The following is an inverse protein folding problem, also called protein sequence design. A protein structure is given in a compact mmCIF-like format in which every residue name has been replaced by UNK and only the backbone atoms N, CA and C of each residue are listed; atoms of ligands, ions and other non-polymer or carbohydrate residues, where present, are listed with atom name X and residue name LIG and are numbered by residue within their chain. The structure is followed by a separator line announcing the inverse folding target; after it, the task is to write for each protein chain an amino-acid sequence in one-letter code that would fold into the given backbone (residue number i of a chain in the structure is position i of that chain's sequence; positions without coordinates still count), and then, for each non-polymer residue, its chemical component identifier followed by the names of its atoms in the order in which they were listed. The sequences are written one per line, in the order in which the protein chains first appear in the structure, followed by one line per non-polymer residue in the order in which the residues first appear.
data_IF_879292520250
#
_entry.id   IF_879292520250
#
_cell.length_a   1.000
_cell.length_b   1.000
_cell.length_c   1.000
_cell.angle_alpha   90.00
_cell.angle_beta   90.00
_cell.angle_gamma   90.00
#
_symmetry.space_group_name_H-M   'P 1'
#
loop_
_entity.id
_entity.type
_entity.pdbx_description
1 polymer ?
#
# COMPACT_ATOMS: atom_id res chain seq x y z
N UNK A 1 -14.19 24.35 -2.90
CA UNK A 1 -13.91 23.06 -2.42
C UNK A 1 -12.83 21.87 -3.23
N UNK A 2 -11.68 22.21 -3.30
CA UNK A 2 -10.59 21.27 -3.75
C UNK A 2 -10.49 20.10 -2.95
N UNK A 3 -11.60 18.93 -3.39
CA UNK A 3 -11.30 17.75 -2.68
C UNK A 3 -10.12 17.24 -2.65
N UNK A 4 -9.20 16.64 -1.65
CA UNK A 4 -7.77 16.04 -1.54
C UNK A 4 -8.45 15.43 -2.46
N UNK A 5 -7.37 14.85 -3.21
CA UNK A 5 -6.97 14.10 -4.22
C UNK A 5 -6.65 12.85 -3.18
N UNK A 6 -7.01 11.97 -3.74
CA UNK A 6 -6.77 10.09 -2.93
C UNK A 6 -5.32 10.22 -2.62
N UNK A 7 -4.47 10.07 -3.58
CA UNK A 7 -3.44 10.40 -3.61
C UNK A 7 -2.63 11.16 -2.12
N UNK A 8 -3.28 12.44 -1.57
CA UNK A 8 -2.60 13.19 -1.10
C UNK A 8 -3.18 12.51 0.37
N UNK A 9 -4.08 12.02 0.64
CA UNK A 9 -4.86 10.95 1.78
C UNK A 9 -3.97 10.12 2.21
N UNK A 10 -3.32 9.41 1.34
CA UNK A 10 -2.57 8.22 1.26
C UNK A 10 -1.36 9.12 1.76
N UNK A 11 -0.85 9.94 0.78
CA UNK A 11 0.86 10.31 1.49
C UNK A 11 0.68 11.30 2.78
N UNK A 12 -0.51 12.09 2.84
CA UNK A 12 -0.80 12.67 4.31
C UNK A 12 -0.35 11.53 5.31
N UNK A 13 -1.26 10.65 5.20
CA UNK A 13 -1.17 9.29 6.50
C UNK A 13 -0.19 8.51 6.72
N UNK A 14 0.74 8.56 5.26
CA UNK A 14 1.88 7.24 5.45
C UNK A 14 2.96 7.66 5.16
N UNK A 15 3.38 9.24 4.39
CA UNK A 15 4.43 9.28 4.00
C UNK A 15 4.36 9.64 2.76
N UNK A 16 5.52 9.83 1.62
CA UNK A 16 5.61 9.43 0.39
C UNK A 16 5.42 7.63 -0.23
N UNK A 17 4.91 7.29 -1.16
CA UNK A 17 4.70 5.90 -1.75
C UNK A 17 6.12 5.79 -2.09
N UNK A 18 6.23 4.31 -1.33
CA UNK A 18 7.85 3.60 -2.02
C UNK A 18 8.75 4.02 -0.49
N UNK A 19 8.89 4.97 0.18
CA UNK A 19 9.03 5.32 1.81
C UNK A 19 9.38 4.48 2.67
N UNK A 20 8.31 3.43 2.90
CA UNK A 20 8.03 2.22 4.17
C UNK A 20 9.26 0.84 3.96
N UNK A 21 8.77 0.37 5.03
CA UNK A 21 10.15 -0.77 4.87
C UNK A 21 9.42 -1.79 3.79
N UNK A 22 10.28 -2.95 3.34
CA UNK A 22 10.19 -3.94 2.42
C UNK A 22 9.84 -5.05 3.20
N UNK A 23 9.73 -5.24 4.43
CA UNK A 23 9.69 -6.14 5.39
C UNK A 23 8.78 -5.46 6.71
N UNK A 24 8.03 -6.21 7.26
CA UNK A 24 7.77 -5.67 8.80
C UNK A 24 7.79 -6.63 9.85
N UNK A 25 8.30 -6.61 11.00
CA UNK A 25 7.96 -7.38 11.85
C UNK A 25 6.96 -7.70 12.92
N UNK A 26 5.84 -8.46 12.81
CA UNK A 26 4.37 -8.30 13.28
C UNK A 26 4.78 -9.55 14.23
N UNK A 27 4.75 -9.35 15.53
CA UNK A 27 4.69 -10.01 16.99
C UNK A 27 5.94 -11.06 17.24
N UNK A 28 7.11 -10.39 16.72
CA UNK A 28 8.38 -10.98 16.53
C UNK A 28 8.19 -11.99 15.34
N UNK A 29 7.87 -12.16 14.30
CA UNK A 29 7.88 -12.77 12.87
C UNK A 29 8.26 -11.89 12.03
N UNK A 30 8.93 -11.80 11.28
CA UNK A 30 9.04 -10.85 10.34
C UNK A 30 8.73 -11.31 9.00
N UNK A 31 7.70 -10.46 7.91
CA UNK A 31 7.34 -10.77 7.01
C UNK A 31 8.03 -10.01 5.58
N UNK A 32 7.93 -10.59 4.77
CA UNK A 32 8.50 -9.99 3.55
C UNK A 32 6.94 -9.47 2.78
N UNK A 33 6.88 -8.22 1.93
CA UNK A 33 5.62 -7.34 1.73
C UNK A 33 4.95 -8.10 0.89
N UNK A 34 5.28 -9.65 -0.02
CA UNK A 34 4.49 -10.40 -0.77
C UNK A 34 3.43 -11.37 0.41
N UNK A 35 4.32 -11.82 1.76
CA UNK A 35 3.78 -12.83 2.41
C UNK A 35 2.33 -11.77 2.93
N UNK A 36 3.08 -10.43 3.43
CA UNK A 36 2.14 -9.25 3.77
C UNK A 36 0.52 -9.77 2.95
N UNK A 37 0.96 -9.20 1.89
CA UNK A 37 0.07 -9.26 0.66
C UNK A 37 -0.84 -10.80 0.82
N UNK A 38 -0.14 -12.08 0.99
CA UNK A 38 -1.19 -12.95 0.59
C UNK A 38 -2.27 -13.13 2.00
N UNK A 39 -1.50 -12.75 3.25
CA UNK A 39 -1.95 -13.04 4.72
C UNK A 39 -3.29 -11.56 4.80
N UNK A 40 -3.23 -10.75 3.92
CA UNK A 40 -4.56 -10.10 4.47
C UNK A 40 -5.04 -10.45 3.01
N UNK A 41 -4.91 -11.24 2.35
CA UNK A 41 -6.04 -11.58 1.33
C UNK A 41 -5.98 -10.85 -0.13
N UNK A 42 -4.95 -10.33 -0.31
CA UNK A 42 -4.59 -9.38 -1.37
C UNK A 42 -3.99 -9.86 -2.85
N UNK A 43 -3.52 -11.20 -2.42
CA UNK A 43 -2.63 -11.28 -3.51
C UNK A 43 -3.61 -11.80 -4.58
N UNK A 44 -3.48 -11.23 -5.80
CA UNK A 44 -3.93 -11.50 -7.04
C UNK A 44 -2.72 -11.46 -8.03
N UNK A 45 -3.09 -12.02 -9.40
CA UNK A 45 -2.08 -11.97 -10.43
C UNK A 45 -0.85 -10.51 -10.47
N UNK A 46 -1.86 -10.00 -10.64
CA UNK A 46 -1.83 -8.43 -11.34
C UNK A 46 -1.56 -7.84 -9.78
N UNK A 47 -1.53 -8.20 -8.96
CA UNK A 47 -1.21 -6.83 -7.37
C UNK A 47 0.27 -6.64 -6.87
N UNK A 48 0.60 -6.16 -7.23
CA UNK A 48 2.40 -5.92 -6.47
C UNK A 48 2.40 -4.97 -5.38
N UNK A 49 2.98 -5.37 -4.42
CA UNK A 49 3.13 -4.63 -2.94
C UNK A 49 4.41 -3.32 -3.35
N UNK A 50 4.00 -2.39 -3.24
CA UNK A 50 5.43 -1.32 -3.00
C UNK A 50 5.82 -1.18 -1.70
N UNK A 51 5.20 -0.85 -0.57
CA UNK A 51 6.22 -0.91 0.48
C UNK A 51 5.19 -1.45 2.10
N UNK A 52 5.81 -1.17 3.40
CA UNK A 52 4.73 -1.63 4.18
C UNK A 52 5.38 -0.43 5.29
N UNK A 53 4.34 -0.37 6.54
CA UNK A 53 4.77 0.70 7.41
C UNK A 53 3.96 0.17 8.66
N UNK A 54 4.74 -0.28 9.94
CA UNK A 54 4.24 0.10 11.75
C UNK A 54 3.77 1.71 11.46
N UNK A 55 2.20 1.49 11.83
CA UNK A 55 1.76 3.25 11.71
C UNK A 55 2.07 3.08 13.20
N UNK A 56 1.51 2.55 14.32
CA UNK A 56 1.43 2.83 15.67
C UNK A 56 1.39 0.97 16.17
N UNK A 57 1.29 0.76 17.73
CA UNK A 57 1.37 -0.39 18.08
C UNK A 57 0.32 -1.35 17.95
N UNK A 58 0.64 -2.22 16.83
CA UNK A 58 -0.17 -3.30 16.42
C UNK A 58 -1.25 -2.98 15.22
N UNK A 59 -0.72 -1.87 14.80
CA UNK A 59 -1.61 -1.26 13.04
C UNK A 59 -0.89 -1.07 12.82
N UNK A 60 -0.43 -1.89 11.12
CA UNK A 60 0.07 -2.03 10.09
C UNK A 60 -0.61 -1.08 8.88
N UNK A 61 -0.39 -1.10 8.23
CA UNK A 61 -0.18 -0.63 6.35
C UNK A 61 0.46 -1.15 5.87
N UNK A 62 -0.07 -1.63 4.64
CA UNK A 62 0.72 -2.14 3.20
C UNK A 62 0.12 -1.46 1.98
N UNK A 63 1.29 -1.05 1.26
CA UNK A 63 0.47 -0.37 0.38
C UNK A 63 1.05 -1.30 -0.91
N UNK A 64 0.05 -1.16 -1.70
CA UNK A 64 0.35 -2.34 -2.84
C UNK A 64 -0.56 -1.75 -4.35
N UNK A 65 -0.25 -2.09 -5.34
CA UNK A 65 -0.89 -1.17 -6.73
C UNK A 65 -1.85 -3.10 -6.86
N UNK A 66 -3.39 -2.64 -6.62
CA UNK A 66 -4.50 -3.32 -7.62
C UNK A 66 -3.60 -3.07 -8.84
N UNK A 67 -3.55 -4.17 -9.78
CA UNK A 67 -3.20 -3.72 -11.24
C UNK A 67 -4.58 -4.09 -11.95
N UNK A 68 -5.91 -4.88 -11.30
CA UNK A 68 -7.06 -4.98 -11.99
C UNK A 68 -7.60 -3.60 -12.00
N UNK A 69 -8.13 -2.59 -11.31
CA UNK A 69 -8.34 -1.59 -10.83
C UNK A 69 -7.99 -0.63 -10.85
N UNK A 70 -6.58 -0.74 -11.17
CA UNK A 70 -5.51 0.54 -11.91
C UNK A 70 -5.33 1.78 -10.60
N UNK A 71 -5.48 1.09 -9.17
CA UNK A 71 -5.15 1.84 -7.87
C UNK A 71 -3.75 1.57 -7.02
N UNK A 72 -3.29 2.28 -6.52
CA UNK A 72 -2.64 2.03 -5.42
C UNK A 72 -3.60 1.80 -4.06
N UNK A 73 -3.94 0.81 -3.38
CA UNK A 73 -4.37 0.69 -2.11
C UNK A 73 -3.19 1.01 -1.21
N UNK A 74 -3.58 1.30 -0.10
CA UNK A 74 -3.41 1.63 1.53
C UNK A 74 -4.37 0.59 2.24
N UNK A 75 -3.74 -0.43 2.68
CA UNK A 75 -4.64 -1.43 3.06
C UNK A 75 -4.10 -1.52 4.81
N UNK A 76 -4.84 -0.80 5.76
CA UNK A 76 -4.86 -0.59 6.75
C UNK A 76 -5.63 -2.37 8.04
N UNK A 77 -4.30 -2.67 8.77
CA UNK A 77 -4.74 -4.24 8.98
C UNK A 77 -3.97 -4.04 10.45
N UNK A 78 -4.67 -5.04 11.28
CA UNK A 78 -4.05 -5.57 12.92
C UNK A 78 -2.87 -6.51 12.73
N UNK A 79 -2.44 -7.12 14.05
CA UNK A 79 -1.62 -8.02 14.24
C UNK A 79 -2.20 -9.46 14.18
N UNK A 80 -3.62 -9.49 13.82
CA UNK A 80 -3.93 -10.88 13.19
C UNK A 80 -4.22 -10.85 11.75
N UNK A 81 -3.85 -9.66 11.18
CA UNK A 81 -3.90 -9.25 9.58
C UNK A 81 -5.16 -9.42 9.16
N UNK A 82 -6.19 -8.73 10.20
CA UNK A 82 -7.66 -8.42 9.64
C UNK A 82 -7.67 -6.61 8.74
N UNK A 83 -7.83 -6.69 7.95
CA UNK A 83 -8.26 -5.12 7.55
C UNK A 83 -9.36 -4.43 8.54
N UNK A 84 -8.76 -3.28 8.95
CA UNK A 84 -9.31 -1.99 9.59
C UNK A 84 -9.62 -1.10 8.82
N UNK A 85 -9.26 -0.85 7.23
CA UNK A 85 -9.55 -0.56 6.65
C UNK A 85 -8.67 -0.11 5.10
N UNK A 86 -9.37 0.41 4.57
CA UNK A 86 -8.62 0.65 2.90
C UNK A 86 -8.80 2.03 2.15
N UNK A 87 -7.62 2.78 1.98
CA UNK A 87 -8.06 4.38 1.15
C UNK A 87 -7.29 3.77 -0.46
N UNK A 88 -7.85 3.99 -1.23
CA UNK A 88 -7.69 3.76 -2.58
C UNK A 88 -7.65 5.06 -3.72
N UNK A 89 -6.85 5.37 -4.71
CA UNK A 89 -6.20 6.09 -4.89
C UNK A 89 -5.44 5.74 -6.34
N UNK A 90 -6.49 6.46 -8.00
CA UNK A 90 -6.06 6.38 -9.10
C UNK A 90 -4.48 6.31 -9.39
N UNK A 91 -3.86 4.88 -10.13
CA UNK A 91 -2.83 5.12 -10.00
C UNK A 91 -1.95 6.10 -11.42
N UNK A 92 -3.15 7.26 -11.97
CA UNK A 92 -3.03 8.11 -12.81
C UNK A 92 -2.84 9.49 -12.05
N UNK A 93 -2.81 9.30 -10.33
CA UNK A 93 -2.57 10.28 -9.83
C UNK A 93 -1.04 10.76 -9.28
N UNK A 94 -0.33 9.24 -9.91
CA UNK A 94 1.47 9.50 -9.48
C UNK A 94 1.86 9.50 -10.53
N UNK A 95 1.20 9.30 -12.09
CA UNK A 95 1.86 9.25 -13.36
C UNK A 95 2.29 10.76 -14.18
N UNK A 96 1.38 11.65 -13.53
CA UNK A 96 1.66 12.89 -13.79
C UNK A 96 2.60 13.75 -12.99
N UNK A 97 3.56 13.36 -12.16
CA UNK A 97 4.62 13.50 -11.31
C UNK A 97 5.94 13.13 -11.36
N UNK A 98 6.23 12.54 -12.66
CA UNK A 98 7.86 11.81 -12.51
C UNK A 98 8.22 10.52 -11.70
N UNK A 99 7.22 10.31 -11.14
CA UNK A 99 7.31 9.20 -10.20
C UNK A 99 7.81 8.24 -11.08
N UNK A 100 8.44 7.52 -10.08
CA UNK A 100 8.88 5.90 -11.12
C UNK A 100 8.22 4.82 -10.81
N UNK A 101 6.69 4.79 -10.87
CA UNK A 101 5.66 4.01 -11.37
C UNK A 101 5.25 3.23 -12.16
N UNK A 102 6.11 3.71 -13.60
CA UNK A 102 6.00 3.22 -14.79
C UNK A 102 7.00 2.04 -14.51
N UNK A 103 7.93 1.17 -13.70
CA UNK A 103 7.89 0.01 -13.34
C UNK A 103 7.06 -0.89 -13.27
N UNK A 104 5.64 -0.44 -12.39
CA UNK A 104 4.56 -1.14 -12.05
C UNK A 104 3.47 -1.18 -12.95
N UNK A 105 3.17 0.06 -13.95
CA UNK A 105 1.82 0.23 -14.92
C UNK A 105 2.59 -0.68 -16.19
N UNK A 106 3.68 -1.81 -15.95
CA UNK A 106 3.81 -2.45 -17.67
C UNK A 106 2.88 -3.32 -17.93
N UNK A 107 2.88 -3.32 -18.77
CA UNK A 107 1.69 -4.03 -19.63
C UNK A 107 2.88 -5.29 -20.15
#
# INVERSE_FOLDING_TARGET
MDTPRDRQVIESRFGPLGGGAQCLAIRGVEYSLSQLLSQIGAEFDDSKPIDALAVEEGHYVLRYIDGQDQRVVAAEFDGDFRILSEVRASLSEWEGDGSNLAYYSGH
#
